data_IF_837050373336
#
_entry.id   IF_837050373336
#
_cell.length_a   1.000
_cell.length_b   1.000
_cell.length_c   1.000
_cell.angle_alpha   90.00
_cell.angle_beta   90.00
_cell.angle_gamma   90.00
#
_symmetry.space_group_name_H-M   'P 1'
#
loop_
_entity.id
_entity.type
_entity.pdbx_description
1 polymer ?
#
# COMPACT_ATOMS: atom_id res chain seq x y z
N UNK A 1 5.32 19.77 3.13
CA UNK A 1 3.81 20.16 3.38
C UNK A 1 3.62 20.10 2.22
N UNK A 2 1.67 19.74 2.09
CA UNK A 2 1.32 18.93 0.98
C UNK A 2 1.12 17.58 0.66
N UNK A 3 1.20 17.38 1.91
CA UNK A 3 0.97 15.52 1.19
C UNK A 3 -0.32 15.28 2.12
N UNK A 4 -0.83 13.83 1.81
CA UNK A 4 -1.77 13.31 2.73
C UNK A 4 -1.67 12.99 4.01
N UNK A 5 -2.14 13.46 4.99
CA UNK A 5 -1.97 12.55 6.56
C UNK A 5 -2.13 11.53 6.61
N UNK A 6 -1.51 10.24 6.02
CA UNK A 6 -1.53 8.64 5.76
C UNK A 6 -0.02 8.70 6.70
N UNK A 7 -0.35 8.42 7.64
CA UNK A 7 0.94 7.94 8.77
C UNK A 7 0.98 6.61 9.73
N UNK A 8 2.00 5.87 10.12
CA UNK A 8 1.86 4.89 10.65
C UNK A 8 3.15 5.47 11.83
N UNK A 9 2.87 5.22 13.09
CA UNK A 9 3.94 5.67 14.38
C UNK A 9 4.16 4.14 14.69
N UNK A 10 5.53 3.60 14.74
CA UNK A 10 5.84 2.68 14.56
C UNK A 10 6.86 2.85 15.82
N UNK A 11 6.60 1.19 16.44
CA UNK A 11 6.94 0.69 18.01
C UNK A 11 8.82 0.06 17.44
N UNK A 12 9.75 0.34 17.19
CA UNK A 12 10.82 -0.54 16.16
C UNK A 12 11.50 -1.39 17.85
N UNK A 13 11.30 -1.11 18.64
CA UNK A 13 11.73 -2.52 19.75
C UNK A 13 10.69 -3.39 20.25
N UNK A 14 9.13 -3.35 19.74
CA UNK A 14 8.38 -4.15 20.05
C UNK A 14 8.67 -5.50 19.57
N UNK A 15 8.17 -6.78 19.90
CA UNK A 15 8.56 -7.88 19.31
C UNK A 15 7.68 -8.63 19.96
N UNK A 16 6.91 -10.07 18.28
CA UNK A 16 5.98 -10.39 18.59
C UNK A 16 6.34 -11.58 17.91
N UNK A 17 5.44 -12.93 18.14
CA UNK A 17 5.42 -13.85 17.89
C UNK A 17 4.05 -13.85 16.95
N UNK A 18 4.19 -13.79 15.30
CA UNK A 18 2.79 -13.79 14.55
C UNK A 18 1.77 -14.80 14.57
N UNK A 19 0.66 -15.10 14.81
CA UNK A 19 0.26 -15.81 14.85
C UNK A 19 -0.98 -15.33 13.64
N UNK A 20 -1.84 -16.81 14.02
CA UNK A 20 -3.15 -16.73 12.98
C UNK A 20 -4.38 -15.47 13.91
N UNK A 21 -4.50 -15.17 14.71
CA UNK A 21 -5.37 -14.87 15.75
C UNK A 21 -4.77 -13.25 15.94
N UNK A 22 -4.10 -13.17 15.47
CA UNK A 22 -3.33 -11.26 15.35
C UNK A 22 -3.62 -10.40 14.24
N UNK A 23 -4.38 -11.59 13.34
CA UNK A 23 -4.82 -10.64 12.10
C UNK A 23 -6.18 -10.32 11.77
N UNK A 24 -6.51 -9.38 10.93
CA UNK A 24 -7.99 -8.57 11.40
C UNK A 24 -8.09 -8.98 9.90
N UNK A 25 -7.96 -9.67 9.08
CA UNK A 25 -8.13 -10.38 7.61
C UNK A 25 -9.85 -11.67 7.72
N UNK A 26 -10.20 -12.04 7.20
CA UNK A 26 -11.69 -13.39 7.19
C UNK A 26 -10.64 -14.12 6.79
N UNK A 27 -9.62 -14.94 7.35
CA UNK A 27 -8.62 -15.91 7.42
C UNK A 27 -8.32 -16.74 8.20
N UNK A 28 -8.39 -17.91 8.47
CA UNK A 28 -8.55 -18.59 9.93
C UNK A 28 -6.45 -19.18 9.84
N UNK A 29 -5.70 -18.44 8.84
CA UNK A 29 -4.49 -18.63 8.84
C UNK A 29 -2.98 -17.67 8.08
N UNK A 30 -1.83 -17.85 8.66
CA UNK A 30 -1.40 -17.07 8.06
C UNK A 30 0.27 -17.35 7.84
N UNK A 31 0.64 -16.93 6.32
CA UNK A 31 1.69 -17.77 6.02
C UNK A 31 2.93 -17.02 6.73
N UNK A 32 3.18 -16.10 7.90
CA UNK A 32 4.23 -15.72 8.92
C UNK A 32 3.69 -16.91 10.47
N UNK A 33 2.26 -17.98 10.28
CA UNK A 33 2.76 -18.65 11.28
C UNK A 33 3.95 -19.19 12.25
N UNK A 34 4.25 -18.22 13.87
CA UNK A 34 5.17 -18.58 14.31
C UNK A 34 6.75 -18.21 13.98
N UNK A 35 6.48 -16.92 13.18
CA UNK A 35 7.96 -16.24 13.10
C UNK A 35 8.04 -14.99 13.92
N UNK A 36 9.01 -14.93 14.46
CA UNK A 36 9.35 -13.72 15.26
C UNK A 36 10.07 -12.09 14.49
N UNK A 37 8.99 -11.55 14.65
CA UNK A 37 9.04 -10.28 14.73
C UNK A 37 9.54 -8.82 15.43
N UNK A 38 10.19 -8.00 14.54
CA UNK A 38 10.26 -6.45 15.76
C UNK A 38 10.50 -5.53 14.85
N UNK A 39 9.69 -4.59 15.32
CA UNK A 39 9.12 -3.68 14.87
C UNK A 39 7.52 -3.74 14.48
N UNK A 40 6.56 -2.71 15.37
CA UNK A 40 5.56 -2.92 14.59
C UNK A 40 4.73 -1.27 14.76
N UNK A 41 3.54 -1.47 14.01
CA UNK A 41 2.70 -0.39 13.90
C UNK A 41 1.88 -0.40 15.58
N UNK A 42 2.21 0.73 16.51
CA UNK A 42 1.04 0.85 17.29
C UNK A 42 -0.26 2.33 17.05
N UNK A 43 0.20 2.83 16.04
CA UNK A 43 -1.27 3.57 15.76
C UNK A 43 -1.18 3.80 14.14
N UNK A 44 -1.89 3.93 13.50
CA UNK A 44 -2.27 4.19 12.06
C UNK A 44 -3.29 5.36 12.26
N UNK A 45 -2.99 6.55 11.42
CA UNK A 45 -3.52 7.66 11.09
C UNK A 45 -3.92 7.27 9.55
N UNK A 46 -5.16 7.86 8.95
CA UNK A 46 -5.47 7.96 7.98
C UNK A 46 -6.25 9.20 7.18
N UNK A 47 -5.74 9.98 6.52
CA UNK A 47 -6.39 12.04 6.40
C UNK A 47 -6.37 12.64 7.42
N UNK A 48 -5.73 12.30 8.51
CA UNK A 48 -5.54 13.07 10.22
C UNK A 48 -5.97 12.29 10.92
N UNK A 49 -6.85 11.56 10.96
CA UNK A 49 -7.35 10.76 11.80
C UNK A 49 -6.84 9.37 12.12
N UNK A 50 -6.83 9.12 13.88
CA UNK A 50 -6.22 8.26 13.76
C UNK A 50 -7.01 7.05 13.90
N UNK A 51 -7.02 6.08 13.03
CA UNK A 51 -7.51 4.33 12.48
C UNK A 51 -7.89 2.98 13.19
N UNK A 52 -6.13 3.17 13.74
CA UNK A 52 -5.85 2.32 14.34
C UNK A 52 -5.14 2.54 15.68
N UNK A 53 -5.23 2.24 16.63
CA UNK A 53 -4.61 2.88 17.91
C UNK A 53 -4.83 1.50 19.10
N UNK A 54 -3.72 0.85 19.82
CA UNK A 54 -3.60 -0.09 20.62
C UNK A 54 -3.99 -1.32 20.36
N UNK A 55 -3.84 -1.54 19.24
CA UNK A 55 -4.50 -2.72 17.88
C UNK A 55 -6.12 -2.80 17.87
N UNK A 56 -6.91 -1.83 18.28
CA UNK A 56 -8.23 -1.73 17.76
C UNK A 56 -8.48 -0.82 16.17
N UNK A 57 -9.59 -1.56 16.06
CA UNK A 57 -10.01 -0.47 14.95
C UNK A 57 -11.06 0.75 15.32
N UNK A 58 -10.47 1.97 15.21
CA UNK A 58 -11.15 2.95 15.25
C UNK A 58 -12.15 3.95 14.27
N UNK A 59 -12.75 3.06 13.16
CA UNK A 59 -12.93 3.54 12.07
C UNK A 59 -14.36 2.59 11.46
N UNK A 60 -15.69 3.28 11.30
CA UNK A 60 -16.71 2.60 10.37
C UNK A 60 -16.37 2.59 8.99
N UNK A 61 -16.78 1.41 8.48
CA UNK A 61 -17.07 0.73 6.99
C UNK A 61 -17.41 2.25 6.56
N UNK A 62 -16.54 2.77 5.14
CA UNK A 62 -16.46 3.92 4.54
C UNK A 62 -15.84 4.90 4.94
N UNK A 63 -14.91 4.98 5.85
CA UNK A 63 -14.09 6.29 6.11
C UNK A 63 -13.27 6.05 5.12
N UNK A 64 -13.10 5.39 3.99
CA UNK A 64 -12.04 5.61 3.21
C UNK A 64 -12.91 6.42 1.72
N UNK A 65 -12.35 7.03 0.93
CA UNK A 65 -12.53 7.90 -0.25
C UNK A 65 -11.61 7.08 -1.58
N UNK A 66 -12.13 7.13 -2.39
CA UNK A 66 -12.01 6.63 -3.90
C UNK A 66 -10.59 7.73 -4.01
N UNK A 67 -9.17 7.79 -5.00
CA UNK A 67 -8.30 8.56 -4.76
C UNK A 67 -8.14 8.68 -6.78
N UNK A 68 -8.34 9.21 -7.46
CA UNK A 68 -8.98 9.09 -8.69
C UNK A 68 -7.18 9.63 -9.50
N UNK A 69 -6.89 8.13 -10.07
CA UNK A 69 -5.31 8.14 -10.53
C UNK A 69 -5.52 9.14 -11.94
N UNK A 70 -4.65 10.06 -12.69
CA UNK A 70 -4.37 10.06 -13.83
C UNK A 70 -4.03 9.25 -14.57
N UNK A 71 -4.92 9.12 -16.28
CA UNK A 71 -3.88 8.57 -17.32
C UNK A 71 -2.55 8.71 -16.72
N UNK A 72 -1.77 7.33 -17.31
CA UNK A 72 -0.70 7.58 -17.55
C UNK A 72 -0.27 8.56 -18.38
N UNK A 73 0.62 9.69 -18.55
CA UNK A 73 1.14 10.43 -19.87
C UNK A 73 2.57 9.49 -20.22
N UNK A 74 1.97 8.87 -21.32
CA UNK A 74 3.26 8.83 -22.28
C UNK A 74 3.61 9.19 -22.62
N UNK A 75 2.92 10.65 -22.95
CA UNK A 75 3.62 11.88 -23.52
C UNK A 75 4.38 13.13 -22.72
N UNK A 76 4.12 12.94 -21.37
CA UNK A 76 5.55 13.21 -20.37
C UNK A 76 6.36 13.00 -20.26
N UNK A 77 7.28 12.39 -20.94
CA UNK A 77 8.79 12.19 -21.22
C UNK A 77 8.32 12.03 -22.66
N UNK A 78 9.08 13.60 -23.32
CA UNK A 78 9.56 13.60 -24.80
C UNK A 78 10.78 13.01 -24.54
N UNK A 79 10.98 11.70 -25.81
CA UNK A 79 12.03 10.95 -26.01
C UNK A 79 11.83 9.48 -24.99
N UNK A 80 11.04 8.97 -24.38
CA UNK A 80 11.15 8.12 -23.53
C UNK A 80 9.52 7.35 -24.22
N UNK A 81 9.54 6.56 -25.16
CA UNK A 81 8.92 5.85 -25.43
C UNK A 81 8.40 4.53 -24.23
N UNK A 82 7.55 3.68 -23.80
CA UNK A 82 7.19 2.80 -23.33
C UNK A 82 7.60 1.29 -24.12
N UNK A 83 8.67 0.40 -23.24
CA UNK A 83 9.24 -0.72 -24.47
C UNK A 83 8.60 -1.16 -25.52
N UNK A 84 6.97 -1.25 -25.16
CA UNK A 84 5.73 -1.90 -25.66
C UNK A 84 5.59 -0.91 -27.05
N UNK A 85 6.35 0.22 -26.69
CA UNK A 85 5.58 1.29 -28.04
C UNK A 85 6.73 1.75 -28.96
N UNK A 86 8.21 1.33 -28.52
CA UNK A 86 9.21 1.27 -28.75
C UNK A 86 9.59 0.42 -30.15
N UNK A 87 9.23 0.90 -31.13
CA UNK A 87 9.82 0.03 -32.81
C UNK A 87 11.02 -1.07 -32.35
N UNK A 88 12.07 -0.08 -31.42
CA UNK A 88 13.27 -0.86 -31.63
C UNK A 88 13.56 -2.10 -30.51
N UNK A 89 12.20 -2.22 -30.09
CA UNK A 89 12.11 -2.63 -28.92
C UNK A 89 11.17 -3.86 -28.64
N UNK A 90 9.78 -3.48 -29.32
CA UNK A 90 8.99 -3.81 -29.49
C UNK A 90 8.40 -5.56 -30.77
N UNK A 91 9.52 -6.12 -30.67
CA UNK A 91 9.43 -7.49 -31.72
C UNK A 91 8.72 -6.80 -33.31
N UNK A 92 8.65 -5.64 -33.36
CA UNK A 92 7.78 -5.20 -34.98
C UNK A 92 6.39 -5.27 -34.77
N UNK A 93 5.50 -5.10 -33.06
CA UNK A 93 4.36 -4.87 -33.33
C UNK A 93 3.89 -4.06 -33.75
N UNK A 94 3.19 -3.43 -34.74
CA UNK A 94 2.19 -2.28 -34.90
C UNK A 94 1.01 -2.21 -33.92
N UNK A 95 0.92 -1.38 -33.22
CA UNK A 95 -0.57 -1.21 -32.78
C UNK A 95 -1.35 0.07 -33.49
N UNK A 96 -2.23 -0.33 -33.70
CA UNK A 96 -3.84 0.82 -34.02
C UNK A 96 -3.79 1.35 -32.73
N UNK A 97 -3.27 2.43 -32.44
CA UNK A 97 -4.32 3.32 -31.28
C UNK A 97 -4.74 4.79 -31.98
#
# INVERSE_FOLDING_TARGET
EGKDADIAIWDPEESRVVTAADMHDNMEYTPYEGMQITGWPVTVIQRGKVVVEDNELQVDRGAGEFVPRKTIDTTGMPGRLAPELDPSKNFGVEFDL
#
